data_IF_938181105166
#
_entry.id   IF_938181105166
#
_cell.length_a   1.000
_cell.length_b   1.000
_cell.length_c   1.000
_cell.angle_alpha   90.00
_cell.angle_beta   90.00
_cell.angle_gamma   90.00
#
_symmetry.space_group_name_H-M   'P 1'
#
loop_
_entity.id
_entity.type
_entity.pdbx_description
1 polymer ?
#
# COMPACT_ATOMS: atom_id res chain seq x y z
N UNK A 1 -13.53 10.18 11.20
CA UNK A 1 -14.11 9.73 9.27
C UNK A 1 -12.30 8.52 9.36
N UNK A 2 -12.99 7.63 8.46
CA UNK A 2 -11.77 6.60 8.18
C UNK A 2 -10.47 7.66 7.02
N UNK A 3 -9.48 7.01 7.28
CA UNK A 3 -8.17 7.68 6.96
C UNK A 3 -7.88 6.77 5.73
N UNK A 4 -7.81 4.96 6.49
CA UNK A 4 -7.31 4.12 5.65
C UNK A 4 -7.86 2.85 5.69
N UNK A 5 -7.62 2.04 5.74
CA UNK A 5 -8.15 0.49 6.05
C UNK A 5 -7.11 -0.54 5.72
N UNK A 6 -6.84 -1.42 6.71
CA UNK A 6 -5.72 -2.43 6.61
C UNK A 6 -5.77 -3.76 6.76
N UNK A 7 -6.26 -4.56 6.35
CA UNK A 7 -6.49 -5.93 5.74
C UNK A 7 -4.85 -6.95 6.39
N UNK A 8 -4.74 -7.81 7.29
CA UNK A 8 -3.26 -8.88 7.14
C UNK A 8 -4.09 -10.12 7.69
N UNK A 9 -3.28 -11.10 6.87
CA UNK A 9 -3.44 -12.53 7.39
C UNK A 9 -1.75 -13.05 7.35
N UNK A 10 -1.61 -14.08 8.59
CA UNK A 10 -0.50 -14.88 8.77
C UNK A 10 -1.02 -16.05 8.87
N UNK A 11 -0.88 -17.17 8.10
CA UNK A 11 -1.33 -18.68 8.15
C UNK A 11 -3.24 -18.21 8.80
N UNK A 12 -3.16 -19.22 10.50
CA UNK A 12 -4.82 -18.92 10.85
C UNK A 12 -5.09 -17.39 11.37
N UNK A 13 -4.00 -16.65 11.36
CA UNK A 13 -4.25 -15.38 12.16
C UNK A 13 -4.59 -14.27 10.78
N UNK A 14 -5.59 -13.44 11.06
CA UNK A 14 -6.09 -12.51 10.44
C UNK A 14 -6.22 -11.29 11.33
N UNK A 15 -6.27 -10.06 10.77
CA UNK A 15 -6.62 -8.93 11.42
C UNK A 15 -7.16 -7.79 10.07
N UNK A 16 -7.87 -7.04 10.74
CA UNK A 16 -8.30 -5.99 10.12
C UNK A 16 -7.73 -4.30 11.06
N UNK A 17 -7.57 -3.32 10.55
CA UNK A 17 -7.04 -2.43 11.48
C UNK A 17 -7.85 -1.05 10.49
N UNK A 18 -8.11 -0.65 11.36
CA UNK A 18 -9.01 0.69 10.56
C UNK A 18 -8.76 1.93 11.44
N UNK A 19 -7.95 3.17 10.48
CA UNK A 19 -7.11 4.12 10.83
C UNK A 19 -8.17 5.05 10.53
N UNK A 20 -8.94 5.72 11.24
CA UNK A 20 -9.81 6.96 11.31
C UNK A 20 -9.67 8.46 12.25
N UNK A 21 -9.92 9.41 11.98
CA UNK A 21 -10.48 10.64 12.53
C UNK A 21 -11.07 11.65 12.33
N UNK A 22 -10.42 12.91 12.31
CA UNK A 22 -11.30 14.55 11.88
C UNK A 22 -9.84 15.26 12.43
N UNK A 23 -9.64 15.24 13.86
CA UNK A 23 -8.31 16.07 14.54
C UNK A 23 -7.18 15.08 15.02
N UNK A 24 -7.72 14.62 15.66
CA UNK A 24 -6.54 13.37 15.93
C UNK A 24 -6.66 11.63 15.30
N UNK A 25 -5.41 11.21 14.77
CA UNK A 25 -5.52 10.06 14.03
C UNK A 25 -5.81 8.70 15.45
N UNK A 26 -6.88 8.33 15.95
CA UNK A 26 -7.07 7.26 16.39
C UNK A 26 -6.74 5.74 15.31
N UNK A 27 -6.63 4.41 16.05
CA UNK A 27 -6.84 3.32 15.56
C UNK A 27 -7.35 2.14 16.33
N UNK A 28 -7.63 0.92 15.53
CA UNK A 28 -8.34 0.20 15.73
C UNK A 28 -8.21 -1.01 15.17
N UNK A 29 -7.46 -2.27 16.07
CA UNK A 29 -7.00 -3.25 15.32
C UNK A 29 -8.11 -4.46 15.63
N UNK A 30 -8.61 -5.27 14.59
CA UNK A 30 -9.27 -6.19 15.20
C UNK A 30 -8.63 -7.79 14.74
N UNK A 31 -8.35 -8.37 15.36
CA UNK A 31 -8.32 -9.67 15.26
C UNK A 31 -8.85 -10.78 15.38
N UNK A 32 -9.14 -11.84 14.41
CA UNK A 32 -9.68 -12.46 14.05
C UNK A 32 -9.33 -13.72 13.66
N UNK A 33 -9.64 -15.14 13.35
CA UNK A 33 -9.04 -16.01 12.86
C UNK A 33 -9.87 -15.91 11.04
N UNK A 34 -8.75 -16.73 10.26
CA UNK A 34 -8.24 -16.28 8.69
C UNK A 34 -10.14 -17.01 8.20
N UNK A 35 -10.60 -17.97 8.74
CA UNK A 35 -11.85 -18.40 8.07
C UNK A 35 -13.13 -17.65 8.37
N UNK A 36 -12.30 -16.19 9.06
CA UNK A 36 -13.72 -15.34 8.97
C UNK A 36 -13.08 -13.77 8.07
N UNK A 37 -12.24 -14.39 7.21
CA UNK A 37 -11.60 -13.58 5.95
C UNK A 37 -12.58 -12.80 5.21
N UNK A 38 -13.29 -13.93 4.59
CA UNK A 38 -14.26 -13.41 3.33
C UNK A 38 -15.07 -12.56 3.90
N UNK A 39 -15.94 -12.73 5.48
CA UNK A 39 -16.82 -11.83 5.91
C UNK A 39 -15.94 -9.91 6.50
N UNK A 40 -14.66 -10.30 7.14
CA UNK A 40 -13.97 -8.84 6.73
C UNK A 40 -13.87 -8.52 5.42
N UNK A 41 -13.37 -9.21 4.36
CA UNK A 41 -12.92 -8.85 2.91
C UNK A 41 -14.41 -7.77 2.96
N UNK A 42 -15.46 -8.34 2.97
CA UNK A 42 -17.01 -7.74 2.37
C UNK A 42 -17.41 -5.91 3.28
N UNK A 43 -17.01 -6.20 4.41
CA UNK A 43 -16.88 -4.75 5.21
C UNK A 43 -15.79 -4.18 4.54
N UNK A 44 -14.44 -4.58 4.43
CA UNK A 44 -13.30 -3.50 3.80
C UNK A 44 -14.22 -3.13 2.16
N UNK A 45 -15.00 -4.01 1.60
CA UNK A 45 -15.39 -3.90 0.07
C UNK A 45 -16.49 -2.79 0.30
N UNK A 46 -17.42 -2.71 1.66
CA UNK A 46 -18.32 -1.84 1.74
C UNK A 46 -17.65 -0.68 2.42
N UNK A 47 -16.69 -0.25 3.04
CA UNK A 47 -16.05 0.99 3.35
C UNK A 47 -15.39 1.83 1.88
N UNK A 48 -14.22 0.88 1.08
CA UNK A 48 -13.76 1.13 0.03
C UNK A 48 -14.99 1.82 -0.67
N UNK A 49 -16.02 1.53 -1.17
CA UNK A 49 -17.11 1.78 -1.97
C UNK A 49 -18.09 3.07 -1.54
N UNK A 50 -18.09 3.12 0.30
CA UNK A 50 -18.22 4.30 0.53
C UNK A 50 -17.74 5.50 0.59
N UNK A 51 -16.53 5.63 0.44
CA UNK A 51 -15.24 6.59 0.33
C UNK A 51 -14.41 6.83 -1.48
N UNK A 52 -14.77 5.38 -1.86
CA UNK A 52 -14.42 6.01 -3.63
C UNK A 52 -15.43 6.59 -4.71
N UNK A 53 -16.10 7.60 -3.66
CA UNK A 53 -16.80 8.19 -4.37
C UNK A 53 -16.27 8.79 -5.74
N UNK A 54 -15.23 9.12 -5.68
CA UNK A 54 -14.63 9.37 -7.00
C UNK A 54 -14.51 9.29 -8.48
N UNK A 55 -14.91 9.93 -9.43
CA UNK A 55 -15.10 9.61 -10.64
C UNK A 55 -13.86 8.68 -11.53
N UNK A 56 -13.90 7.35 -12.30
CA UNK A 56 -12.67 6.79 -12.70
C UNK A 56 -11.49 7.51 -13.35
N UNK A 57 -10.42 7.63 -12.63
CA UNK A 57 -8.92 8.20 -13.40
C UNK A 57 -8.61 7.12 -14.78
N UNK A 58 -7.80 7.91 -15.20
CA UNK A 58 -7.13 7.66 -16.32
C UNK A 58 -7.68 5.98 -17.53
N UNK A 59 -5.88 6.06 -17.92
CA UNK A 59 -5.79 4.90 -18.51
C UNK A 59 -5.41 3.76 -18.10
N UNK A 60 -5.73 2.32 -18.20
CA UNK A 60 -5.17 1.58 -17.92
C UNK A 60 -3.85 0.62 -18.69
N UNK A 61 -2.73 0.33 -17.43
CA UNK A 61 -1.78 -0.24 -17.39
C UNK A 61 -2.09 -1.45 -17.62
N UNK A 62 -1.72 -3.24 -18.85
CA UNK A 62 -1.18 -4.08 -18.32
C UNK A 62 -0.16 -4.47 -17.10
N UNK A 63 -0.95 -5.08 -16.57
CA UNK A 63 0.10 -6.24 -15.40
C UNK A 63 0.54 -6.79 -16.05
N UNK A 64 1.97 -6.23 -15.66
CA UNK A 64 3.35 -7.07 -17.03
C UNK A 64 3.74 -8.51 -16.48
N UNK A 65 4.43 -9.31 -16.81
CA UNK A 65 5.05 -10.41 -16.35
C UNK A 65 5.91 -10.11 -15.32
N UNK A 66 6.24 -9.30 -14.85
CA UNK A 66 7.72 -8.69 -13.95
C UNK A 66 7.12 -8.81 -12.60
N UNK A 67 5.61 -9.35 -13.10
CA UNK A 67 4.94 -8.93 -10.82
C UNK A 67 5.43 -10.22 -11.11
N UNK A 68 5.70 -10.53 -9.39
CA UNK A 68 5.48 -12.56 -9.16
C UNK A 68 4.55 -12.63 -9.18
N UNK A 69 3.86 -14.00 -9.18
CA UNK A 69 3.06 -14.44 -9.36
C UNK A 69 1.87 -14.14 -8.11
N UNK A 70 2.41 -14.28 -7.13
CA UNK A 70 1.75 -13.97 -5.89
C UNK A 70 1.35 -12.71 -5.66
N UNK A 71 2.02 -11.15 -6.00
CA UNK A 71 1.77 -10.49 -5.52
C UNK A 71 0.95 -9.81 -6.91
N UNK A 72 0.58 -10.59 -7.73
CA UNK A 72 -0.02 -10.35 -9.36
C UNK A 72 -1.27 -11.07 -8.86
N UNK A 73 -1.50 -12.23 -8.05
CA UNK A 73 -2.71 -12.99 -7.65
C UNK A 73 -3.84 -11.77 -6.73
N UNK A 74 -2.84 -11.43 -5.27
CA UNK A 74 -2.79 -10.70 -4.08
C UNK A 74 -3.75 -9.33 -5.06
N UNK A 75 -2.51 -8.38 -5.62
CA UNK A 75 -3.30 -7.28 -6.39
C UNK A 75 -4.58 -7.51 -7.02
N UNK A 76 -5.07 -8.84 -7.70
CA UNK A 76 -6.04 -9.09 -8.89
C UNK A 76 -7.23 -9.61 -7.49
N UNK A 77 -6.80 -9.66 -6.43
CA UNK A 77 -8.28 -10.12 -5.89
C UNK A 77 -8.44 -9.05 -4.92
N UNK A 78 -7.44 -8.33 -4.83
CA UNK A 78 -8.32 -6.85 -3.92
C UNK A 78 -8.55 -5.85 -4.92
N UNK A 79 -8.58 -6.05 -6.44
CA UNK A 79 -9.47 -4.77 -7.07
C UNK A 79 -10.90 -5.05 -7.56
N UNK A 80 -11.57 -4.36 -7.37
CA UNK A 80 -13.03 -4.75 -7.91
C UNK A 80 -12.76 -5.03 -9.63
N UNK A 81 -13.99 -6.00 -9.89
CA UNK A 81 -13.81 -6.32 -11.19
C UNK A 81 -14.07 -4.94 -12.73
N UNK A 82 -14.25 -3.99 -12.01
CA UNK A 82 -14.33 -3.08 -13.21
C UNK A 82 -13.17 -2.16 -12.63
N UNK A 83 -12.75 -2.11 -11.74
CA UNK A 83 -11.13 -1.04 -11.41
C UNK A 83 -10.06 -1.43 -11.81
N UNK A 84 -9.32 -0.36 -12.52
CA UNK A 84 -8.43 -0.47 -13.18
C UNK A 84 -7.13 0.26 -12.38
N UNK A 85 -6.05 -0.93 -12.94
CA UNK A 85 -4.28 -0.30 -12.18
C UNK A 85 -4.09 1.01 -13.16
N UNK A 86 -2.86 1.57 -12.71
CA UNK A 86 -3.20 2.43 -13.38
C UNK A 86 -1.50 2.95 -13.52
N UNK A 87 -1.12 2.51 -12.54
CA UNK A 87 0.48 2.74 -12.26
C UNK A 87 1.06 1.30 -10.98
N UNK A 88 2.11 1.26 -10.56
CA UNK A 88 2.61 0.02 -9.90
C UNK A 88 4.21 0.33 -9.54
N UNK A 89 4.61 0.06 -8.53
CA UNK A 89 5.72 -0.12 -8.55
C UNK A 89 6.12 -1.12 -7.33
N UNK A 90 6.88 -2.09 -8.03
CA UNK A 90 7.36 -3.44 -6.84
C UNK A 90 8.57 -3.51 -6.72
N UNK A 91 9.05 -4.22 -5.41
CA UNK A 91 10.82 -4.33 -5.03
C UNK A 91 10.32 -5.65 -4.10
N UNK A 92 11.22 -6.76 -4.69
CA UNK A 92 11.09 -7.93 -3.87
C UNK A 92 12.12 -7.56 -2.53
N UNK A 93 12.23 -8.53 -1.79
CA UNK A 93 12.65 -8.68 -0.19
C UNK A 93 13.96 -8.15 -0.54
N UNK A 94 14.47 -7.22 0.05
CA UNK A 94 15.86 -6.99 0.48
C UNK A 94 16.67 -6.96 1.47
N UNK A 95 17.19 -7.85 0.85
CA UNK A 95 18.34 -8.85 2.28
C UNK A 95 19.94 -7.97 1.98
N UNK A 96 20.56 -7.89 3.47
CA UNK A 96 21.73 -7.66 3.32
C UNK A 96 22.84 -8.88 3.93
N UNK A 97 23.57 -9.21 3.38
CA UNK A 97 24.72 -10.29 3.84
C UNK A 97 25.23 -9.64 5.08
N UNK A 98 25.46 -10.00 5.93
CA UNK A 98 26.64 -10.28 7.30
C UNK A 98 27.39 -11.08 7.13
N UNK A 99 27.24 -12.53 6.84
CA UNK A 99 28.55 -13.04 7.18
C UNK A 99 28.71 -14.15 5.39
N UNK A 100 29.04 -14.81 4.85
CA UNK A 100 29.40 -15.63 4.15
C UNK A 100 27.78 -16.38 3.67
N UNK A 101 27.30 -17.16 4.83
CA UNK A 101 25.77 -17.78 4.43
C UNK A 101 24.65 -17.04 5.73
N UNK A 102 24.72 -15.59 6.06
CA UNK A 102 23.85 -15.37 6.67
C UNK A 102 23.36 -14.09 6.31
N UNK A 103 22.48 -14.05 5.82
CA UNK A 103 21.87 -12.75 4.58
C UNK A 103 20.52 -12.52 6.02
N UNK A 104 20.27 -11.21 6.00
CA UNK A 104 19.34 -10.14 7.44
C UNK A 104 18.70 -9.61 6.30
N UNK A 105 17.01 -9.73 6.25
CA UNK A 105 15.96 -9.16 5.71
C UNK A 105 16.61 -7.61 6.09
N UNK A 106 16.68 -6.67 5.72
CA UNK A 106 16.66 -4.82 5.06
C UNK A 106 15.13 -4.69 5.31
N UNK A 107 14.53 -5.23 4.25
CA UNK A 107 12.68 -5.06 3.68
C UNK A 107 12.07 -5.99 3.38
N UNK A 108 10.79 -5.79 3.45
CA UNK A 108 9.59 -6.70 2.86
C UNK A 108 9.48 -6.46 1.68
N UNK A 109 9.35 -7.81 0.85
CA UNK A 109 8.58 -6.92 -0.41
C UNK A 109 7.38 -6.01 -0.30
N UNK A 110 7.56 -5.21 -1.16
CA UNK A 110 6.56 -4.02 -1.73
C UNK A 110 6.37 -3.83 -2.62
N UNK A 111 5.00 -3.62 -2.41
CA UNK A 111 4.25 -3.24 -3.72
C UNK A 111 3.18 -2.22 -3.57
N UNK A 112 3.52 -0.99 -4.65
CA UNK A 112 2.09 -0.21 -4.45
C UNK A 112 1.83 -0.20 -5.58
N UNK A 113 0.21 -0.02 -5.91
CA UNK A 113 -0.57 0.41 -6.98
C UNK A 113 -1.54 1.47 -6.84
N UNK A 114 -1.36 2.46 -8.04
CA UNK A 114 -2.24 3.29 -8.38
C UNK A 114 -3.48 2.64 -9.23
N UNK A 115 -4.94 2.57 -8.79
CA UNK A 115 -5.48 2.38 -9.48
C UNK A 115 -6.54 3.80 -9.92
N UNK A 116 -7.49 3.44 -10.53
CA UNK A 116 -8.70 4.43 -10.75
C UNK A 116 -9.53 4.80 -9.83
N UNK A 117 -9.52 3.99 -8.36
CA UNK A 117 -10.37 4.79 -7.56
C UNK A 117 -9.40 5.09 -6.80
N UNK A 118 -8.26 4.41 -5.61
CA UNK A 118 -7.37 4.36 -4.68
C UNK A 118 -6.04 3.81 -5.11
N UNK A 119 -5.21 3.86 -4.07
CA UNK A 119 -4.12 3.69 -3.66
C UNK A 119 -4.01 2.47 -3.25
N UNK A 120 -2.90 1.28 -3.48
CA UNK A 120 -2.96 0.00 -2.79
C UNK A 120 -1.38 0.00 -2.14
N UNK A 121 -1.47 -0.31 -0.78
CA UNK A 121 -0.11 -1.35 -0.51
C UNK A 121 -0.09 -2.39 0.05
N UNK A 122 0.62 -3.29 -0.63
CA UNK A 122 0.62 -4.35 0.04
C UNK A 122 2.12 -4.50 0.07
N UNK A 123 2.46 -5.38 1.11
CA UNK A 123 3.70 -5.92 1.96
C UNK A 123 3.52 -7.08 2.64
N UNK A 124 4.69 -8.17 3.19
CA UNK A 124 4.44 -9.08 3.99
C UNK A 124 4.92 -8.53 5.33
N UNK A 125 4.78 -9.16 6.09
CA UNK A 125 5.66 -9.53 7.22
C UNK A 125 6.74 -9.36 7.62
N UNK A 126 7.74 -8.26 7.66
CA UNK A 126 9.26 -8.89 8.04
C UNK A 126 9.87 -9.72 8.97
N UNK A 127 10.62 -10.57 8.51
CA UNK A 127 11.03 -12.10 9.34
C UNK A 127 11.65 -11.15 10.43
N UNK A 128 10.85 -11.76 11.94
CA UNK A 128 11.47 -11.45 13.17
C UNK A 128 12.85 -12.32 13.07
N UNK A 129 13.60 -12.05 13.62
CA UNK A 129 15.03 -13.12 13.22
C UNK A 129 15.50 -14.30 13.90
N UNK A 130 14.30 -15.53 13.92
CA UNK A 130 14.24 -16.57 14.18
C UNK A 130 12.97 -17.52 13.79
N UNK A 131 11.56 -16.92 13.36
CA UNK A 131 10.71 -17.56 12.86
C UNK A 131 11.01 -17.51 11.21
N UNK A 132 10.53 -18.19 10.13
CA UNK A 132 10.83 -18.51 8.61
C UNK A 132 8.67 -18.12 8.65
N UNK A 133 7.90 -17.24 9.38
CA UNK A 133 6.40 -17.50 9.28
C UNK A 133 5.88 -16.62 8.42
N UNK A 134 7.28 -15.73 8.34
CA UNK A 134 6.54 -14.71 7.23
C UNK A 134 6.59 -14.79 5.66
N UNK A 135 6.76 -15.70 5.27
CA UNK A 135 6.91 -15.85 3.77
C UNK A 135 5.35 -16.19 2.88
N UNK A 136 4.65 -16.37 4.17
CA UNK A 136 3.00 -16.81 4.10
C UNK A 136 2.00 -15.94 4.96
N UNK A 137 2.58 -14.55 4.85
CA UNK A 137 2.04 -13.10 5.26
C UNK A 137 1.90 -12.37 4.19
N UNK A 138 0.31 -11.49 4.06
CA UNK A 138 -0.08 -10.40 3.21
C UNK A 138 -0.65 -9.50 3.72
N UNK A 139 -0.02 -8.18 4.01
CA UNK A 139 -0.84 -7.16 4.59
C UNK A 139 -0.92 -6.24 3.28
N UNK A 140 -2.60 -6.37 3.20
CA UNK A 140 -3.14 -5.62 2.30
C UNK A 140 -3.80 -3.63 2.89
N UNK A 141 -3.11 -2.44 2.15
CA UNK A 141 -3.56 -1.45 3.29
C UNK A 141 -4.33 -1.01 1.80
N UNK A 142 -5.55 -0.22 2.20
CA UNK A 142 -6.47 0.58 1.80
C UNK A 142 -6.17 1.72 1.51
N UNK A 143 -5.86 3.07 0.53
CA UNK A 143 -5.37 4.15 1.10
C UNK A 143 -6.82 4.89 -0.18
N UNK A 144 -7.47 5.42 0.49
CA UNK A 144 -8.52 6.62 -0.86
C UNK A 144 -7.83 7.63 -0.75
N UNK A 145 -7.76 7.80 -2.21
CA UNK A 145 -7.14 9.19 -2.88
C UNK A 145 -7.83 10.25 -2.47
N UNK A 146 -9.08 10.28 -1.93
CA UNK A 146 -9.07 11.28 -1.84
C UNK A 146 -8.61 11.94 -0.14
N UNK A 147 -8.15 11.24 0.37
CA UNK A 147 -7.22 11.37 1.93
C UNK A 147 -5.56 11.50 1.23
N UNK A 148 -5.10 10.81 0.23
CA UNK A 148 -3.82 11.43 -0.42
C UNK A 148 -3.61 12.36 -0.17
N UNK A 149 -2.47 13.19 0.90
CA UNK A 149 -1.65 14.32 0.86
C UNK A 149 -0.39 14.27 0.62
N UNK A 150 -0.03 12.90 0.41
CA UNK A 150 1.94 12.89 -0.31
C UNK A 150 2.23 11.50 -0.60
N UNK A 151 2.68 11.49 -1.65
CA UNK A 151 3.67 9.80 -1.59
C UNK A 151 5.17 10.59 -1.87
N UNK A 152 6.40 10.16 -1.56
CA UNK A 152 7.66 10.69 -2.08
C UNK A 152 8.84 9.32 -1.76
N UNK A 153 9.59 9.18 -2.32
CA UNK A 153 10.55 8.55 -1.92
C UNK A 153 11.53 9.56 -1.49
N UNK A 154 11.89 9.40 0.19
CA UNK A 154 12.96 9.83 0.44
C UNK A 154 14.21 8.79 0.44
N UNK A 155 15.67 9.53 -0.21
CA UNK A 155 16.58 9.04 -0.14
C UNK A 155 17.81 9.15 1.55
N UNK A 156 18.45 7.79 2.14
CA UNK A 156 18.51 8.10 3.82
C UNK A 156 20.31 7.77 3.20
N UNK A 157 20.84 8.26 3.90
CA UNK A 157 22.17 8.97 3.87
C UNK A 157 23.04 7.33 3.78
N UNK A 158 22.25 6.29 4.46
CA UNK A 158 23.27 5.05 3.94
C UNK A 158 23.05 4.90 1.93
N UNK A 159 24.09 4.18 2.17
CA UNK A 159 24.11 4.67 0.29
C UNK A 159 24.22 3.46 -0.72
N UNK A 160 22.88 2.27 0.34
CA UNK A 160 21.59 1.35 -0.73
C UNK A 160 20.27 1.41 -0.22
N UNK A 161 20.20 2.23 0.79
CA UNK A 161 18.65 2.23 1.37
C UNK A 161 17.87 4.26 1.15
N UNK A 162 16.75 3.57 0.43
CA UNK A 162 16.21 4.75 0.67
C UNK A 162 14.46 4.55 0.87
N UNK A 163 13.60 5.35 1.50
CA UNK A 163 12.00 4.86 1.72
C UNK A 163 11.37 5.48 1.11
N UNK A 164 9.99 4.91 0.96
CA UNK A 164 8.95 5.63 -0.01
C UNK A 164 8.35 5.55 1.25
N UNK A 165 7.32 6.85 1.96
CA UNK A 165 6.60 7.25 2.87
C UNK A 165 5.37 7.72 2.03
N UNK A 166 4.11 6.97 2.47
CA UNK A 166 2.91 7.94 2.27
C UNK A 166 2.45 8.38 3.35
N UNK A 167 1.83 10.27 2.75
CA UNK A 167 0.86 10.78 4.10
C UNK A 167 -0.16 10.60 3.44
N UNK A 168 -1.33 10.16 4.38
CA UNK A 168 -2.59 10.48 4.51
C UNK A 168 -3.52 11.42 5.60
N UNK A 169 -4.53 11.90 5.02
CA UNK A 169 -5.14 13.38 5.97
C UNK A 169 -6.63 12.90 6.10
N UNK A 170 -6.97 13.65 7.40
CA UNK A 170 -8.64 13.38 6.81
C UNK A 170 -8.74 14.92 7.75
N UNK A 171 -9.16 15.80 7.31
CA UNK A 171 -9.16 17.15 7.84
C UNK A 171 -7.96 17.80 8.66
N UNK A 172 -7.33 17.77 9.82
CA UNK A 172 -5.93 18.01 10.25
C UNK A 172 -5.18 16.55 11.13
N UNK A 173 -6.37 15.21 11.36
CA UNK A 173 -6.00 14.27 11.31
C UNK A 173 -5.34 13.31 10.11
N UNK A 174 -3.61 13.41 10.34
CA UNK A 174 -2.88 12.69 9.61
C UNK A 174 -2.16 11.16 10.03
N UNK A 175 -2.14 10.21 9.16
CA UNK A 175 -1.38 9.35 9.17
C UNK A 175 -0.57 8.89 8.55
N UNK A 176 0.73 8.34 8.47
CA UNK A 176 2.01 8.15 7.69
C UNK A 176 2.11 6.60 7.58
N UNK A 177 3.09 6.27 6.68
CA UNK A 177 2.90 4.69 6.61
C UNK A 177 4.86 4.26 5.26
N UNK A 178 5.96 4.39 6.39
CA UNK A 178 7.25 4.20 5.36
C UNK A 178 7.08 2.70 5.17
N UNK A 179 8.22 2.23 3.85
CA UNK A 179 9.10 1.21 3.99
C UNK A 179 9.66 1.42 3.07
N UNK A 180 11.16 0.95 3.43
CA UNK A 180 12.35 0.73 3.02
C UNK A 180 12.46 -0.12 1.40
N UNK A 181 13.14 0.17 0.97
CA UNK A 181 13.56 0.51 -1.40
C UNK A 181 14.83 0.41 -0.99
N UNK A 182 15.72 -0.63 -1.36
CA UNK A 182 16.42 -0.25 -1.98
C UNK A 182 16.78 0.97 -3.23
N UNK A 183 18.26 1.35 -3.13
CA UNK A 183 18.52 2.39 -3.92
C UNK A 183 18.28 2.72 -5.62
N UNK A 184 18.69 1.23 -6.04
CA UNK A 184 18.52 0.96 -7.12
C UNK A 184 17.14 0.90 -7.31
N UNK A 185 16.31 0.84 -6.34
CA UNK A 185 14.53 0.47 -6.95
C UNK A 185 13.76 2.06 -7.03
N UNK A 186 14.89 3.19 -6.45
CA UNK A 186 14.34 4.55 -6.02
C UNK A 186 13.62 5.65 -7.08
N UNK A 187 14.96 5.38 -8.18
CA UNK A 187 13.82 5.93 -9.54
C UNK A 187 12.80 5.08 -10.20
N UNK A 188 12.39 3.70 -10.14
CA UNK A 188 10.98 3.07 -10.24
C UNK A 188 10.07 3.68 -9.57
N UNK A 189 10.09 3.97 -7.99
CA UNK A 189 9.37 3.87 -7.32
C UNK A 189 9.08 5.85 -7.20
N UNK A 190 10.08 6.75 -7.34
CA UNK A 190 10.02 8.04 -7.25
C UNK A 190 8.90 8.11 -9.00
N UNK A 191 8.86 7.11 -10.06
CA UNK A 191 8.17 7.55 -11.44
C UNK A 191 6.61 7.28 -11.07
N UNK A 192 6.97 6.46 -9.97
CA UNK A 192 5.25 5.88 -9.47
C UNK A 192 4.79 7.11 -8.64
N UNK A 193 5.67 7.62 -8.17
CA UNK A 193 5.00 8.81 -7.15
C UNK A 193 4.76 9.90 -7.74
N UNK A 194 5.69 10.16 -9.12
CA UNK A 194 5.26 11.09 -10.30
C UNK A 194 3.76 11.14 -10.80
N UNK A 195 3.50 9.30 -11.15
CA UNK A 195 2.25 9.27 -11.60
C UNK A 195 0.94 9.60 -10.50
N UNK A 196 1.61 9.04 -9.15
CA UNK A 196 0.03 9.38 -8.36
C UNK A 196 -0.10 10.46 -8.39
N UNK A 197 0.93 11.73 -8.03
CA UNK A 197 0.76 13.07 -8.13
C UNK A 197 0.08 13.84 -9.54
N UNK A 198 0.10 13.24 -10.70
CA UNK A 198 -0.31 13.37 -11.74
C UNK A 198 -1.90 13.37 -11.65
N UNK A 199 -2.24 12.22 -11.31
CA UNK A 199 -3.46 12.21 -11.53
C UNK A 199 -4.32 12.79 -10.38
N UNK A 200 -3.71 12.92 -8.85
CA UNK A 200 -4.29 13.63 -7.39
C UNK A 200 -4.75 14.80 -8.15
N UNK A 201 -3.85 15.23 -8.69
CA UNK A 201 -3.91 16.80 -9.23
C UNK A 201 -4.97 17.28 -10.50
N UNK A 202 -4.84 16.08 -11.15
CA UNK A 202 -5.79 15.93 -12.43
C UNK A 202 -7.42 15.72 -12.01
N UNK A 203 -7.74 14.98 -11.08
CA UNK A 203 -8.90 14.68 -9.91
C UNK A 203 -9.13 16.01 -9.45
N UNK A 204 -8.50 17.28 -9.27
CA UNK A 204 -8.55 18.15 -8.29
C UNK A 204 -9.81 19.13 -9.38
N UNK A 205 -11.02 19.41 -9.04
CA UNK A 205 -11.57 20.23 -9.82
C UNK A 205 -11.48 21.67 -9.92
N UNK A 206 -11.01 21.98 -11.26
CA UNK A 206 -10.66 23.23 -11.47
C UNK A 206 -11.11 24.48 -10.81
N UNK A 207 -10.58 24.91 -9.60
CA UNK A 207 -11.56 25.88 -8.77
C UNK A 207 -11.84 27.09 -9.74
N UNK A 208 -13.14 26.71 -9.82
CA UNK A 208 -14.02 27.89 -10.32
C UNK A 208 -13.77 29.25 -9.94
N UNK A 209 -13.19 30.30 -10.53
CA UNK A 209 -12.79 31.80 -10.14
C UNK A 209 -13.68 32.48 -10.37
N UNK A 210 -14.48 32.95 -9.35
CA UNK A 210 -15.07 33.55 -8.54
C UNK A 210 -14.92 34.97 -8.30
#
# INVERSE_FOLDING_TARGET
>A
MVICVEMGQVLLFSWMKIVFGRHTCEEIKIPFNTVGFNLFKQVLDTIRRKLDASEALGASVQLTAELPLKFGNALREWLFADEKVISYAFQPELRRRRLLLLSKQVAAPLLVALTDRQLLWLTEEPAVAFERLGEYSEIYTYCPLSRLRSIAVERRGEAQIAAVRLSLTNESASFSREAFISSDMASVFESFCRAVEFEVRSAEPSASVH
#
